data_IF_383467485671
#
_entry.id   IF_383467485671
#
_cell.length_a   1.000
_cell.length_b   1.000
_cell.length_c   1.000
_cell.angle_alpha   90.00
_cell.angle_beta   90.00
_cell.angle_gamma   90.00
#
_symmetry.space_group_name_H-M   'P 1'
#
loop_
_entity.id
_entity.type
_entity.pdbx_description
1 polymer ?
#
# COMPACT_ATOMS: atom_id res chain seq x y z
N UNK A 1 9.39 69.23 -11.93
CA UNK A 1 8.52 68.35 -11.54
C UNK A 1 8.83 66.75 -12.58
N UNK A 2 9.97 66.66 -13.58
CA UNK A 2 10.22 65.66 -14.61
C UNK A 2 10.47 64.54 -13.79
N UNK A 3 12.03 65.04 -12.87
CA UNK A 3 12.84 64.16 -11.89
C UNK A 3 12.12 63.43 -10.87
N UNK A 4 11.13 64.08 -10.31
CA UNK A 4 10.77 63.52 -8.79
C UNK A 4 9.69 62.14 -9.62
N UNK A 5 9.16 62.47 -10.46
CA UNK A 5 8.03 61.05 -11.11
C UNK A 5 8.70 60.18 -11.46
N UNK A 6 10.28 60.01 -12.27
CA UNK A 6 11.07 59.21 -12.38
C UNK A 6 11.93 58.71 -11.54
N UNK A 7 12.02 58.89 -10.15
CA UNK A 7 12.76 58.44 -8.88
C UNK A 7 11.17 57.68 -8.24
N UNK A 8 10.06 57.73 -8.27
CA UNK A 8 9.29 57.24 -7.88
C UNK A 8 8.39 56.30 -8.06
N UNK A 9 8.68 56.03 -9.89
CA UNK A 9 8.01 55.18 -10.62
C UNK A 9 9.61 53.83 -10.72
N UNK A 10 10.45 54.01 -10.28
CA UNK A 10 11.81 53.49 -10.07
C UNK A 10 11.66 52.49 -8.79
N UNK A 11 11.31 52.99 -7.47
CA UNK A 11 10.79 52.60 -6.54
C UNK A 11 9.58 51.69 -6.63
N UNK A 12 8.73 51.85 -7.23
CA UNK A 12 7.48 51.20 -7.19
C UNK A 12 7.93 49.65 -8.15
N UNK A 13 9.15 50.22 -9.67
CA UNK A 13 9.15 48.87 -10.03
C UNK A 13 10.19 47.96 -9.32
N UNK A 14 10.98 48.50 -8.76
CA UNK A 14 11.74 47.52 -7.48
C UNK A 14 10.98 47.12 -6.59
N UNK A 15 10.21 46.97 -5.97
CA UNK A 15 9.02 46.91 -5.16
C UNK A 15 8.14 45.88 -5.79
N UNK A 16 7.59 46.13 -6.88
CA UNK A 16 6.89 44.87 -7.90
C UNK A 16 7.82 44.02 -7.84
N UNK A 17 9.22 44.40 -8.27
CA UNK A 17 9.91 43.35 -8.50
C UNK A 17 10.61 42.17 -7.43
N UNK A 18 10.91 42.83 -6.64
CA UNK A 18 10.95 42.08 -4.82
C UNK A 18 10.15 41.38 -4.48
N UNK A 19 8.42 41.94 -4.40
CA UNK A 19 7.65 41.19 -4.10
C UNK A 19 7.00 40.11 -5.56
N UNK A 20 7.80 40.18 -6.47
CA UNK A 20 7.61 39.13 -7.56
C UNK A 20 8.45 37.96 -7.14
N UNK A 21 9.48 38.26 -7.04
CA UNK A 21 10.72 37.70 -6.58
C UNK A 21 10.16 36.70 -5.31
N UNK A 22 9.78 37.73 -4.17
CA UNK A 22 9.30 36.96 -2.97
C UNK A 22 8.05 36.01 -2.97
N UNK A 23 7.20 36.31 -4.13
CA UNK A 23 6.08 35.48 -4.57
C UNK A 23 6.83 34.18 -5.22
N UNK A 24 7.62 34.60 -6.05
CA UNK A 24 8.55 33.06 -7.18
C UNK A 24 9.04 32.43 -6.17
N UNK A 25 9.86 32.86 -5.10
CA UNK A 25 11.00 32.05 -4.06
C UNK A 25 9.71 31.38 -2.95
N UNK A 26 8.63 31.80 -3.17
CA UNK A 26 7.80 30.77 -2.20
C UNK A 26 6.74 29.96 -3.13
N UNK A 27 7.36 28.82 -3.67
CA UNK A 27 7.54 28.30 -4.63
C UNK A 27 7.49 26.68 -3.32
N UNK A 28 6.46 26.66 -2.69
CA UNK A 28 6.14 25.60 -1.40
C UNK A 28 6.83 24.78 -2.21
N UNK A 29 8.07 23.85 -1.85
CA UNK A 29 8.68 22.36 -2.14
C UNK A 29 7.45 21.62 -1.57
N UNK A 30 6.60 21.09 -2.73
CA UNK A 30 5.17 20.22 -2.48
C UNK A 30 6.02 19.05 -2.54
N UNK A 31 7.32 18.58 -1.46
CA UNK A 31 7.58 16.92 -1.85
C UNK A 31 6.03 16.25 -1.99
N UNK A 32 6.58 15.55 -2.94
CA UNK A 32 5.62 13.95 -2.92
C UNK A 32 6.34 12.98 -2.36
N UNK A 33 5.43 12.84 -0.72
CA UNK A 33 5.30 11.76 -0.29
C UNK A 33 5.24 10.65 -0.77
N UNK A 34 6.00 9.22 -0.72
CA UNK A 34 5.21 7.85 -1.17
C UNK A 34 4.33 7.68 -0.07
N UNK A 35 4.14 7.68 0.78
CA UNK A 35 3.29 7.32 2.35
C UNK A 35 1.85 7.17 2.28
N UNK A 36 1.33 8.53 1.63
CA UNK A 36 0.24 8.62 0.85
C UNK A 36 -0.31 7.19 -0.33
N UNK A 37 0.27 6.60 -0.90
CA UNK A 37 -0.11 6.13 -1.29
C UNK A 37 -0.18 4.40 -1.13
N UNK A 38 -0.11 4.06 0.35
CA UNK A 38 0.50 2.83 0.77
C UNK A 38 -0.80 1.65 0.75
N UNK A 39 -1.71 2.19 1.00
CA UNK A 39 -3.26 0.96 1.22
C UNK A 39 -3.37 0.13 -0.13
N UNK A 40 -4.20 0.91 -0.58
CA UNK A 40 -4.02 -0.25 -2.53
C UNK A 40 -3.04 -0.25 -3.60
N UNK A 41 -1.81 0.32 -3.08
CA UNK A 41 -0.51 -0.25 -3.92
C UNK A 41 -0.06 -1.46 -3.22
N UNK A 42 -0.28 -1.41 -1.79
CA UNK A 42 0.15 -2.47 -1.06
C UNK A 42 -0.64 -3.67 -1.40
N UNK A 43 -2.05 -3.57 -1.40
CA UNK A 43 -2.92 -4.78 -1.80
C UNK A 43 -2.80 -5.59 -3.17
N UNK A 44 -2.17 -4.12 -4.07
CA UNK A 44 -1.75 -4.80 -5.69
C UNK A 44 -0.81 -5.66 -5.88
N UNK A 45 0.22 -4.76 -5.03
CA UNK A 45 1.70 -5.79 -5.18
C UNK A 45 1.44 -6.97 -4.33
N UNK A 46 0.90 -6.75 -3.27
CA UNK A 46 0.83 -8.53 -3.03
C UNK A 46 0.16 -8.88 -3.71
N UNK A 47 -0.87 -8.62 -3.99
CA UNK A 47 -2.16 -9.99 -4.99
C UNK A 47 -1.59 -10.10 -5.94
N UNK A 48 -0.64 -9.57 -6.89
CA UNK A 48 0.05 -9.69 -7.81
C UNK A 48 0.69 -10.46 -7.83
N UNK A 49 1.43 -10.53 -6.66
CA UNK A 49 3.27 -11.46 -6.49
C UNK A 49 2.08 -12.69 -5.88
N UNK A 50 1.29 -12.87 -5.04
CA UNK A 50 0.47 -14.16 -4.70
C UNK A 50 0.18 -14.77 -5.81
N UNK A 51 -0.79 -14.26 -6.79
CA UNK A 51 -1.37 -14.72 -7.61
C UNK A 51 0.14 -15.36 -8.67
N UNK A 52 1.26 -14.66 -8.84
CA UNK A 52 1.82 -15.37 -9.50
C UNK A 52 2.74 -16.23 -8.66
N UNK A 53 2.89 -16.11 -7.52
CA UNK A 53 3.95 -17.57 -6.79
C UNK A 53 2.82 -18.24 -7.13
N UNK A 54 1.58 -18.55 -5.75
CA UNK A 54 0.76 -19.41 -5.46
C UNK A 54 0.51 -20.07 -6.96
N UNK A 55 -0.32 -20.01 -8.32
CA UNK A 55 -0.39 -19.81 -8.91
C UNK A 55 0.63 -21.13 -9.81
N UNK A 56 1.90 -20.24 -10.18
CA UNK A 56 2.60 -21.05 -10.88
C UNK A 56 3.23 -21.97 -9.78
N UNK A 57 3.51 -22.15 -8.46
CA UNK A 57 3.61 -23.43 -7.61
C UNK A 57 2.72 -24.72 -7.76
N UNK A 58 1.41 -23.95 -7.58
CA UNK A 58 0.35 -24.98 -7.67
C UNK A 58 0.86 -26.02 -9.18
N UNK A 59 0.85 -25.18 -10.26
CA UNK A 59 1.50 -25.71 -11.72
C UNK A 59 2.65 -26.70 -11.49
N UNK A 60 3.59 -26.12 -10.84
CA UNK A 60 4.51 -26.90 -11.18
C UNK A 60 4.65 -28.53 -9.94
N UNK A 61 4.01 -28.13 -9.06
CA UNK A 61 3.98 -28.84 -8.19
C UNK A 61 3.02 -30.54 -8.86
N UNK A 62 1.57 -30.15 -9.79
CA UNK A 62 0.91 -30.93 -10.25
C UNK A 62 1.81 -30.98 -11.57
N UNK A 63 2.53 -30.65 -12.12
CA UNK A 63 3.22 -31.00 -13.29
C UNK A 63 4.32 -32.07 -12.65
N UNK A 64 4.62 -31.71 -11.89
CA UNK A 64 5.79 -32.76 -10.93
C UNK A 64 5.30 -34.20 -10.57
N UNK A 65 4.01 -34.34 -9.87
CA UNK A 65 3.14 -35.08 -10.12
C UNK A 65 2.16 -35.90 -11.09
N UNK A 66 1.54 -35.37 -11.68
CA UNK A 66 1.09 -35.49 -13.23
C UNK A 66 1.15 -34.59 -14.17
N UNK A 67 1.90 -34.86 -14.86
CA UNK A 67 1.95 -34.02 -16.17
C UNK A 67 0.67 -33.63 -17.38
N UNK A 68 -0.51 -34.37 -16.70
CA UNK A 68 -1.65 -34.18 -17.97
C UNK A 68 -2.00 -32.90 -18.20
N UNK A 69 -2.11 -32.75 -19.29
CA UNK A 69 -2.46 -30.79 -19.86
C UNK A 69 -3.64 -30.62 -19.03
N UNK A 70 -4.63 -31.69 -19.33
CA UNK A 70 -6.30 -31.33 -19.47
C UNK A 70 -6.40 -31.20 -17.30
N UNK A 71 -5.47 -31.95 -16.93
CA UNK A 71 -5.52 -31.99 -15.29
C UNK A 71 -4.81 -30.49 -14.78
N UNK A 72 -3.71 -30.60 -15.46
CA UNK A 72 -2.62 -29.23 -15.18
C UNK A 72 -3.94 -27.39 -15.60
N UNK A 73 -4.27 -27.58 -16.72
CA UNK A 73 -5.39 -26.42 -17.14
C UNK A 73 -6.31 -26.32 -16.08
N UNK A 74 -7.06 -27.17 -15.93
CA UNK A 74 -7.93 -27.26 -15.10
C UNK A 74 -7.95 -26.69 -13.41
N UNK A 75 -6.29 -27.15 -13.15
CA UNK A 75 -5.53 -27.41 -11.74
C UNK A 75 -5.85 -25.15 -11.74
N UNK A 76 -4.90 -25.02 -12.98
CA UNK A 76 -5.06 -23.37 -13.24
C UNK A 76 -5.74 -22.03 -13.09
N UNK A 77 -6.89 -22.74 -13.60
CA UNK A 77 -7.88 -22.39 -13.69
C UNK A 77 -8.66 -22.15 -12.56
N UNK A 78 -8.77 -23.01 -11.59
CA UNK A 78 -9.49 -23.51 -9.91
C UNK A 78 -8.58 -22.66 -9.26
N UNK A 79 -6.95 -22.49 -9.30
CA UNK A 79 -6.54 -21.76 -8.23
C UNK A 79 -6.89 -20.02 -8.88
N UNK A 80 -6.48 -20.28 -10.15
CA UNK A 80 -6.94 -18.13 -10.12
C UNK A 80 -8.66 -18.13 -9.95
N UNK A 81 -9.67 -18.41 -10.11
CA UNK A 81 -11.16 -18.87 -9.32
C UNK A 81 -11.06 -18.31 -8.17
N UNK A 82 -9.87 -19.23 -7.23
CA UNK A 82 -9.97 -19.32 -5.53
C UNK A 82 -9.28 -18.79 -5.21
N UNK A 83 -8.02 -18.23 -5.62
CA UNK A 83 -7.35 -17.45 -5.26
C UNK A 83 -7.97 -15.73 -5.30
N UNK A 84 -8.66 -15.48 -6.35
CA UNK A 84 -8.87 -14.50 -6.24
C UNK A 84 -9.97 -13.39 -5.88
N UNK A 85 -11.00 -14.95 -5.47
CA UNK A 85 -12.18 -14.93 -4.61
C UNK A 85 -11.39 -15.14 -2.99
N UNK A 86 -10.85 -15.89 -3.13
CA UNK A 86 -9.87 -15.14 -1.43
C UNK A 86 -9.10 -14.14 -1.06
N UNK A 87 -8.73 -14.01 -2.11
CA UNK A 87 -7.56 -12.54 -1.91
C UNK A 87 -8.98 -11.09 -1.16
N UNK A 88 -9.97 -10.96 -2.30
CA UNK A 88 -10.90 -10.13 -2.22
C UNK A 88 -11.95 -10.24 -0.81
N UNK A 89 -12.48 -11.73 -0.74
CA UNK A 89 -12.58 -11.90 0.60
C UNK A 89 -11.93 -11.64 2.21
N UNK A 90 -10.62 -11.85 2.28
CA UNK A 90 -9.32 -11.73 2.83
C UNK A 90 -9.62 -10.19 3.27
N UNK A 91 -9.05 -9.42 2.06
CA UNK A 91 -9.18 -7.97 2.19
C UNK A 91 -10.44 -7.72 2.37
N UNK A 92 -11.55 -7.81 2.23
CA UNK A 92 -12.76 -7.31 2.35
C UNK A 92 -12.83 -7.09 4.10
N UNK A 93 -12.94 -8.57 4.67
CA UNK A 93 -12.91 -8.87 5.89
C UNK A 93 -11.58 -7.92 6.66
N UNK A 94 -10.54 -7.86 6.77
CA UNK A 94 -9.43 -6.99 7.39
C UNK A 94 -9.73 -6.07 7.16
N UNK A 95 -9.88 -4.74 5.98
CA UNK A 95 -10.50 -3.63 5.86
C UNK A 95 -11.31 -3.48 6.73
N UNK A 96 -12.94 -4.27 6.12
CA UNK A 96 -13.90 -3.74 7.57
C UNK A 96 -13.45 -4.01 9.23
N UNK A 97 -12.35 -5.03 9.33
CA UNK A 97 -12.19 -4.87 10.96
C UNK A 97 -11.75 -4.20 11.25
N UNK A 98 -10.84 -3.11 10.46
CA UNK A 98 -10.00 -1.76 10.86
C UNK A 98 -11.07 -0.83 10.69
N UNK A 99 -11.74 -1.05 9.62
CA UNK A 99 -13.16 0.23 9.75
C UNK A 99 -13.63 0.12 11.29
N UNK A 100 -14.28 -1.17 11.43
CA UNK A 100 -15.39 -0.72 12.55
C UNK A 100 -14.26 -1.20 14.11
N UNK A 101 -13.26 -1.35 13.95
CA UNK A 101 -11.78 -0.50 15.17
C UNK A 101 -11.95 0.88 15.01
N UNK A 102 -11.59 1.63 13.86
CA UNK A 102 -11.51 3.19 13.90
C UNK A 102 -12.90 3.23 14.52
N UNK A 103 -14.18 2.79 14.04
CA UNK A 103 -15.66 3.50 14.44
C UNK A 103 -15.88 3.43 15.61
N UNK A 104 -15.30 2.71 16.72
CA UNK A 104 -15.29 1.88 17.92
C UNK A 104 -14.47 3.16 18.86
N UNK A 105 -13.08 3.24 18.22
CA UNK A 105 -12.22 3.81 19.07
C UNK A 105 -12.82 5.91 19.27
N UNK A 106 -13.45 6.12 17.67
CA UNK A 106 -14.06 7.74 17.37
C UNK A 106 -14.86 7.47 18.14
N UNK A 107 -15.63 6.48 18.85
CA UNK A 107 -17.14 6.73 19.56
C UNK A 107 -16.80 6.62 20.72
N UNK A 108 -15.53 6.05 21.31
CA UNK A 108 -15.28 6.12 22.65
C UNK A 108 -14.29 6.87 22.88
N UNK A 109 -13.80 8.29 22.31
CA UNK A 109 -13.13 9.09 22.43
C UNK A 109 -14.67 10.00 22.19
N UNK A 110 -15.36 10.31 21.53
CA UNK A 110 -16.32 11.01 21.67
C UNK A 110 -17.35 11.17 23.10
N UNK A 111 -17.02 10.00 23.19
CA UNK A 111 -18.07 9.61 24.67
C UNK A 111 -16.84 9.90 26.14
N UNK A 112 -15.62 10.07 25.74
CA UNK A 112 -14.65 10.64 26.39
C UNK A 112 -14.75 12.19 26.62
N UNK A 113 -14.82 12.60 25.53
CA UNK A 113 -14.94 14.37 25.60
C UNK A 113 -15.97 15.03 25.98
N UNK A 114 -17.21 14.45 26.24
CA UNK A 114 -18.48 14.66 26.87
C UNK A 114 -18.45 14.86 28.52
N UNK A 115 -17.70 13.36 28.49
CA UNK A 115 -17.98 13.20 30.34
C UNK A 115 -16.53 13.62 30.96
N UNK A 116 -15.44 13.78 30.54
CA UNK A 116 -14.31 14.61 30.96
C UNK A 116 -13.99 15.60 30.08
N UNK A 117 -14.38 16.50 29.62
CA UNK A 117 -13.74 17.34 28.91
C UNK A 117 -12.26 18.37 29.39
N UNK A 118 -11.86 18.29 30.24
CA UNK A 118 -10.81 19.00 30.80
C UNK A 118 -9.79 18.03 31.31
N UNK A 119 -10.03 16.75 31.34
CA UNK A 119 -9.33 15.60 31.47
C UNK A 119 -8.88 15.09 29.91
N UNK A 120 -9.46 15.29 28.93
CA UNK A 120 -8.97 15.13 27.71
C UNK A 120 -8.41 16.55 26.93
N UNK A 121 -8.73 17.63 27.66
CA UNK A 121 -7.65 18.68 27.25
C UNK A 121 -6.41 19.09 27.60
N UNK A 122 -6.25 18.48 28.62
CA UNK A 122 -4.98 18.18 29.45
C UNK A 122 -4.04 17.22 28.52
N UNK A 123 -4.97 15.72 28.73
CA UNK A 123 -4.07 14.63 27.19
C UNK A 123 -3.40 15.49 26.49
N UNK A 124 -4.56 15.86 25.40
CA UNK A 124 -3.81 16.78 24.20
C UNK A 124 -2.92 17.57 24.72
N UNK A 125 -2.84 17.98 25.77
CA UNK A 125 -1.69 19.04 25.93
C UNK A 125 -0.09 18.18 26.33
N UNK A 126 -0.87 17.23 27.09
CA UNK A 126 0.83 16.26 27.05
C UNK A 126 1.37 15.72 25.97
N UNK A 127 0.62 15.21 24.66
CA UNK A 127 0.54 14.77 24.15
C UNK A 127 1.14 16.09 22.96
N UNK A 128 1.21 17.25 22.77
CA UNK A 128 1.82 18.03 22.09
C UNK A 128 2.87 18.53 22.60
N UNK A 129 3.23 18.63 24.35
CA UNK A 129 4.30 18.90 25.10
C UNK A 129 5.10 17.68 24.47
N UNK A 130 4.71 16.06 24.53
CA UNK A 130 6.04 15.31 23.88
C UNK A 130 6.52 15.13 22.88
N UNK A 131 5.92 16.33 21.94
CA UNK A 131 6.33 16.78 20.66
C UNK A 131 7.47 17.94 20.73
N UNK A 132 7.43 18.43 21.89
CA UNK A 132 8.18 19.09 22.15
C UNK A 132 7.89 21.01 22.13
N UNK A 133 6.89 20.84 22.40
CA UNK A 133 6.20 21.99 22.89
C UNK A 133 6.76 22.45 24.12
N UNK A 134 6.91 23.62 24.73
CA UNK A 134 6.82 24.10 26.03
C UNK A 134 5.42 24.22 26.84
N UNK A 135 5.42 24.06 28.13
CA UNK A 135 3.82 24.44 28.18
C UNK A 135 2.66 24.91 28.05
N UNK A 136 3.21 26.14 28.02
CA UNK A 136 1.77 27.05 27.80
C UNK A 136 1.59 27.18 26.37
N UNK A 137 2.78 26.82 25.36
CA UNK A 137 2.57 26.92 24.20
C UNK A 137 1.76 25.41 23.74
N UNK A 138 1.92 24.26 24.57
CA UNK A 138 1.14 23.07 24.52
C UNK A 138 0.04 23.43 24.49
N UNK A 139 -0.20 23.82 25.78
CA UNK A 139 -2.13 24.56 26.32
C UNK A 139 -2.78 25.12 25.46
N UNK A 140 -2.32 26.25 24.95
CA UNK A 140 -3.05 27.10 23.65
C UNK A 140 -2.95 26.00 22.31
N UNK A 141 -2.43 25.40 22.14
CA UNK A 141 -2.45 24.48 21.01
C UNK A 141 -3.44 23.52 21.36
N UNK A 142 -3.96 23.11 21.91
CA UNK A 142 -4.30 21.97 22.47
C UNK A 142 -5.98 22.62 22.93
N UNK A 143 -5.93 23.72 23.07
CA UNK A 143 -7.44 24.57 23.63
C UNK A 143 -7.77 25.21 21.90
N UNK A 144 -6.91 25.96 21.32
CA UNK A 144 -7.41 25.95 19.61
C UNK A 144 -8.24 25.27 18.94
N UNK A 145 -7.52 23.94 19.13
CA UNK A 145 -7.41 22.25 18.19
C UNK A 145 -8.96 21.79 18.73
N UNK A 146 -9.20 22.05 20.32
CA UNK A 146 -10.16 21.70 21.02
C UNK A 146 -11.85 22.46 20.43
N UNK A 147 -11.12 23.28 20.65
CA UNK A 147 -12.22 24.83 19.70
C UNK A 147 -12.08 24.58 18.55
N UNK A 148 -11.41 24.44 17.61
CA UNK A 148 -11.91 23.89 16.17
C UNK A 148 -12.79 22.66 16.23
N UNK A 149 -12.34 21.68 16.21
CA UNK A 149 -13.18 20.43 16.16
C UNK A 149 -12.46 19.19 17.27
N UNK A 150 -12.82 18.88 18.72
CA UNK A 150 -12.07 18.12 19.33
C UNK A 150 -11.78 16.80 18.76
N UNK A 151 -12.74 15.97 18.28
CA UNK A 151 -12.78 14.79 18.38
C UNK A 151 -11.81 14.78 16.87
N UNK A 152 -11.79 15.33 15.88
CA UNK A 152 -11.05 15.42 15.00
C UNK A 152 -9.35 15.89 15.38
N UNK A 153 -9.15 16.79 16.54
CA UNK A 153 -7.75 16.51 17.00
C UNK A 153 -7.50 15.61 17.38
N UNK A 154 -8.43 14.54 18.53
CA UNK A 154 -7.96 13.65 19.30
C UNK A 154 -7.70 12.04 18.38
N UNK A 155 -8.55 12.29 17.21
CA UNK A 155 -8.61 11.21 16.26
C UNK A 155 -7.05 11.19 15.31
N UNK A 156 -6.57 12.64 15.21
CA UNK A 156 -5.33 12.84 14.40
C UNK A 156 -4.41 12.42 15.58
N UNK A 157 -4.07 12.92 16.93
CA UNK A 157 -2.55 13.15 17.63
C UNK A 157 -2.76 12.24 18.24
N UNK A 158 -4.09 10.98 18.43
CA UNK A 158 -3.46 10.46 20.07
C UNK A 158 -4.19 8.97 18.69
N UNK A 159 -5.31 8.90 18.24
CA UNK A 159 -5.30 7.44 17.44
C UNK A 159 -4.95 7.41 16.53
N UNK A 160 -4.15 9.00 15.69
CA UNK A 160 -3.48 8.58 13.96
C UNK A 160 -4.01 8.84 12.95
N UNK A 161 -5.79 8.64 13.24
CA UNK A 161 -7.07 8.42 12.21
C UNK A 161 -6.49 10.04 11.91
N UNK A 162 -6.38 9.63 10.31
CA UNK A 162 -6.80 11.24 8.78
C UNK A 162 -7.61 10.77 8.18
N UNK A 163 -8.48 11.74 7.16
CA UNK A 163 -8.70 11.90 6.74
C UNK A 163 -8.06 10.74 5.28
N UNK A 164 -7.16 11.17 5.15
CA UNK A 164 -6.56 9.92 4.03
C UNK A 164 -6.26 8.77 4.14
N UNK A 165 -6.28 8.12 5.54
CA UNK A 165 -6.11 6.55 6.12
C UNK A 165 -7.68 5.91 6.00
N UNK A 166 -9.01 6.92 5.84
CA UNK A 166 -10.13 5.99 5.50
C UNK A 166 -10.19 4.84 4.80
N UNK A 167 -10.17 3.96 6.47
CA UNK A 167 -10.42 2.43 4.99
C UNK A 167 -11.68 2.14 3.80
N UNK A 168 -11.39 1.88 2.76
CA UNK A 168 -12.67 1.11 2.12
C UNK A 168 -12.54 -0.16 1.38
N UNK A 169 -13.12 -0.93 2.28
CA UNK A 169 -12.89 -2.47 2.04
C UNK A 169 -13.48 -2.69 0.80
N UNK A 170 -14.03 -2.13 0.08
CA UNK A 170 -14.88 -2.56 -1.48
C UNK A 170 -13.84 -2.58 -2.37
N UNK A 171 -13.15 -1.52 -2.12
CA UNK A 171 -12.04 -0.54 -3.07
C UNK A 171 -10.74 -1.53 -2.87
N UNK A 172 -10.20 -2.36 -1.69
CA UNK A 172 -9.26 -2.99 -1.50
C UNK A 172 -9.09 -4.25 -1.86
N UNK A 173 -10.70 -5.06 -1.48
CA UNK A 173 -10.81 -6.12 -2.21
C UNK A 173 -11.11 -6.43 -3.52
N UNK A 174 -11.42 -5.43 -4.27
CA UNK A 174 -11.80 -5.32 -5.66
C UNK A 174 -9.81 -4.96 -6.24
N UNK A 175 -9.27 -4.15 -5.60
CA UNK A 175 -8.19 -3.93 -6.24
C UNK A 175 -7.31 -5.39 -5.85
N UNK A 176 -7.30 -5.97 -4.79
CA UNK A 176 -6.20 -7.43 -4.37
C UNK A 176 -6.61 -8.27 -5.22
N UNK A 177 -7.96 -8.36 -5.34
CA UNK A 177 -8.87 -9.87 -6.41
C UNK A 177 -8.26 -9.47 -7.56
N UNK A 178 -8.20 -8.35 -9.12
CA UNK A 178 -8.18 -7.98 -9.80
C UNK A 178 -6.35 -8.32 -9.78
N UNK A 179 -5.46 -7.61 -8.87
CA UNK A 179 -3.78 -7.96 -9.08
C UNK A 179 -3.60 -9.48 -9.27
N UNK A 180 -4.17 -9.93 -8.10
CA UNK A 180 -4.13 -11.47 -7.64
C UNK A 180 -4.55 -12.01 -9.63
N UNK A 181 -5.26 -11.71 -9.96
CA UNK A 181 -5.66 -11.97 -11.43
C UNK A 181 -4.76 -12.22 -12.30
N UNK A 182 -4.67 -10.73 -12.38
CA UNK A 182 -3.10 -10.24 -13.13
C UNK A 182 -2.32 -11.17 -13.17
N UNK A 183 -1.75 -11.53 -12.13
CA UNK A 183 -0.26 -12.32 -11.81
C UNK A 183 -0.94 -13.68 -11.60
N UNK A 184 -1.88 -14.32 -11.17
CA UNK A 184 -2.15 -15.67 -11.91
C UNK A 184 -2.54 -15.76 -13.42
N UNK A 185 -2.41 -15.38 -14.10
CA UNK A 185 -3.40 -15.27 -15.32
C UNK A 185 -1.91 -15.80 -16.24
N UNK A 186 -0.44 -14.99 -16.19
CA UNK A 186 0.40 -15.62 -16.52
C UNK A 186 1.08 -17.06 -16.24
N UNK A 187 1.03 -17.92 -15.62
CA UNK A 187 1.30 -19.04 -15.36
C UNK A 187 -0.13 -19.82 -15.37
N UNK A 188 -1.12 -19.65 -15.65
CA UNK A 188 -2.24 -20.54 -16.09
C UNK A 188 -2.05 -20.50 -17.94
N UNK A 189 -2.20 -18.83 -18.39
CA UNK A 189 -1.63 -19.32 -20.12
C UNK A 189 -0.53 -19.68 -20.27
N UNK A 190 0.30 -19.97 -19.69
CA UNK A 190 1.68 -21.05 -20.05
C UNK A 190 0.88 -22.32 -19.75
N UNK A 191 0.77 -22.59 -18.75
CA UNK A 191 -0.02 -24.20 -18.97
C UNK A 191 -1.13 -24.72 -20.02
N UNK A 192 -1.30 -23.56 -20.62
CA UNK A 192 -2.51 -23.87 -21.77
C UNK A 192 -1.67 -23.54 -22.97
N UNK A 193 -1.09 -23.10 -23.27
CA UNK A 193 0.51 -22.65 -24.72
C UNK A 193 1.76 -23.79 -24.71
N UNK A 194 1.94 -24.27 -23.31
CA UNK A 194 3.57 -24.87 -23.38
C UNK A 194 3.17 -26.28 -23.21
N UNK A 195 4.21 -27.16 -24.04
CA UNK A 195 3.98 -28.83 -23.88
C UNK A 195 4.36 -29.14 -23.16
N UNK A 196 3.64 -30.26 -21.99
CA UNK A 196 4.34 -30.66 -20.73
C UNK A 196 5.70 -30.88 -20.50
N UNK A 197 6.28 -31.08 -22.14
CA UNK A 197 7.67 -31.50 -21.52
C UNK A 197 8.50 -30.20 -20.94
N UNK A 198 8.10 -29.34 -21.25
CA UNK A 198 9.01 -27.98 -21.28
C UNK A 198 8.48 -26.64 -19.99
N UNK A 199 7.11 -27.43 -19.59
CA UNK A 199 6.27 -26.51 -18.67
C UNK A 199 6.73 -26.08 -17.59
N UNK A 200 7.42 -27.00 -16.60
CA UNK A 200 8.23 -26.77 -15.50
C UNK A 200 9.30 -25.92 -15.85
N UNK A 201 10.02 -25.74 -16.83
CA UNK A 201 11.38 -24.91 -16.80
C UNK A 201 10.64 -23.54 -17.19
N UNK A 202 9.96 -23.35 -18.37
CA UNK A 202 9.18 -22.45 -18.70
C UNK A 202 8.28 -21.75 -17.47
N UNK A 203 7.47 -22.48 -16.49
CA UNK A 203 6.96 -21.80 -15.41
C UNK A 203 8.03 -20.98 -14.39
N UNK A 204 9.30 -21.73 -14.22
CA UNK A 204 10.34 -21.40 -13.53
C UNK A 204 11.21 -20.04 -13.74
N UNK A 205 11.34 -20.29 -15.20
CA UNK A 205 12.03 -19.16 -15.73
C UNK A 205 10.92 -17.45 -15.54
N UNK A 206 9.67 -17.80 -16.34
CA UNK A 206 8.81 -16.77 -16.48
C UNK A 206 8.36 -16.22 -15.09
N UNK A 207 8.09 -16.94 -13.93
CA UNK A 207 7.70 -16.63 -12.40
C UNK A 207 9.14 -15.68 -11.91
N UNK A 208 10.32 -16.05 -12.52
CA UNK A 208 11.45 -15.38 -11.34
C UNK A 208 11.74 -14.08 -12.67
N UNK A 209 11.03 -14.01 -13.81
CA UNK A 209 11.55 -12.47 -14.66
C UNK A 209 10.28 -12.02 -14.06
N UNK A 210 9.43 -12.71 -14.19
CA UNK A 210 7.90 -11.90 -13.39
C UNK A 210 7.69 -11.00 -12.18
N UNK A 211 8.54 -12.25 -11.07
CA UNK A 211 8.62 -11.84 -9.81
C UNK A 211 10.07 -10.37 -10.03
N UNK A 212 11.04 -10.73 -10.70
CA UNK A 212 11.70 -9.50 -10.83
C UNK A 212 11.02 -8.28 -11.35
N UNK A 213 10.16 -8.25 -12.42
CA UNK A 213 9.38 -6.88 -12.93
C UNK A 213 8.70 -6.46 -11.82
N UNK A 214 8.32 -7.38 -11.14
CA UNK A 214 6.91 -6.98 -9.70
C UNK A 214 7.76 -6.14 -8.64
N UNK A 215 8.83 -7.05 -8.50
CA UNK A 215 10.20 -6.40 -7.55
C UNK A 215 10.48 -4.59 -7.45
N UNK A 216 10.89 -4.47 -9.03
CA UNK A 216 11.34 -3.50 -9.30
C UNK A 216 10.13 -2.37 -9.59
N UNK A 217 9.07 -2.57 -10.14
CA UNK A 217 7.70 -1.90 -10.14
C UNK A 217 7.54 -1.40 -8.74
N UNK A 218 6.70 -2.60 -7.73
CA UNK A 218 6.90 -2.50 -6.57
C UNK A 218 7.74 -1.30 -5.50
N UNK A 219 9.01 -1.58 -5.89
CA UNK A 219 10.21 -0.65 -5.63
C UNK A 219 10.36 0.34 -5.72
N UNK A 220 9.70 0.51 -7.05
CA UNK A 220 10.04 2.10 -7.78
C UNK A 220 8.53 3.00 -7.59
N UNK A 221 7.24 2.22 -7.60
CA UNK A 221 5.88 2.75 -6.83
C UNK A 221 6.34 3.10 -5.62
N UNK A 222 6.64 2.56 -4.53
CA UNK A 222 6.98 2.72 -3.11
C UNK A 222 8.27 3.84 -2.98
N UNK A 223 9.27 4.10 -3.47
CA UNK A 223 10.53 4.98 -3.56
C UNK A 223 11.54 3.71 -2.91
N UNK A 224 11.19 2.89 -2.93
CA UNK A 224 12.51 1.93 -2.16
C UNK A 224 13.52 1.58 -3.36
N UNK A 225 15.18 1.05 -2.88
CA UNK A 225 15.73 0.57 -3.37
C UNK A 225 15.35 -0.60 -3.87
N UNK A 226 15.59 -0.86 -5.53
CA UNK A 226 15.00 -1.76 -6.47
C UNK A 226 15.58 -3.30 -6.17
N UNK A 227 17.26 -3.28 -5.67
CA UNK A 227 17.94 -4.54 -5.59
C UNK A 227 17.83 -5.63 -4.39
N UNK A 228 17.32 -4.88 -3.24
CA UNK A 228 16.85 -5.45 -1.99
C UNK A 228 15.42 -6.00 -2.06
N UNK A 229 14.70 -5.64 -2.22
CA UNK A 229 13.59 -5.91 -3.18
C UNK A 229 13.13 -6.58 -3.78
N UNK A 230 13.59 -6.78 -5.16
CA UNK A 230 13.83 -8.10 -5.89
C UNK A 230 14.30 -9.05 -5.50
N UNK A 231 15.63 -8.95 -4.97
CA UNK A 231 16.22 -10.17 -4.53
C UNK A 231 15.61 -11.26 -3.51
N UNK A 232 14.91 -10.12 -2.49
CA UNK A 232 13.68 -10.53 -1.28
C UNK A 232 12.46 -11.51 -2.11
N UNK A 233 11.74 -11.04 -2.67
CA UNK A 233 10.88 -11.37 -3.76
C UNK A 233 11.51 -12.73 -4.55
N UNK A 234 12.43 -12.59 -5.41
CA UNK A 234 12.88 -13.68 -6.29
C UNK A 234 13.75 -14.82 -5.03
N UNK A 235 14.05 -14.81 -4.69
CA UNK A 235 14.22 -15.98 -3.58
C UNK A 235 13.36 -16.95 -3.09
N UNK A 236 12.41 -15.78 -2.22
CA UNK A 236 10.84 -16.70 -2.14
C UNK A 236 10.21 -17.61 -2.98
N UNK A 237 9.96 -16.93 -3.87
CA UNK A 237 9.27 -17.33 -5.31
C UNK A 237 10.15 -18.64 -5.65
N UNK A 238 11.54 -18.41 -5.58
CA UNK A 238 12.56 -19.78 -5.87
C UNK A 238 12.29 -20.83 -5.25
N UNK A 239 11.84 -20.69 -3.54
CA UNK A 239 11.90 -21.60 -2.71
C UNK A 239 10.27 -22.30 -2.78
N UNK A 240 9.65 -21.18 -3.08
CA UNK A 240 8.21 -21.69 -3.30
C UNK A 240 7.88 -22.82 -4.48
N UNK A 241 8.79 -22.45 -5.62
CA UNK A 241 8.27 -23.35 -6.49
C UNK A 241 9.09 -24.74 -6.29
N UNK A 242 10.25 -24.38 -5.52
CA UNK A 242 10.91 -25.98 -5.19
C UNK A 242 10.74 -26.72 -4.17
N UNK A 243 10.24 -26.35 -3.51
CA UNK A 243 9.66 -26.68 -2.32
C UNK A 243 8.11 -27.85 -2.63
N UNK A 244 6.82 -26.69 -3.84
CA UNK A 244 5.88 -27.76 -4.47
C UNK A 244 6.59 -28.88 -5.27
N UNK A 245 7.29 -28.47 -6.12
CA UNK A 245 7.53 -29.47 -7.07
C UNK A 245 8.29 -30.77 -6.05
N UNK A 246 8.99 -30.49 -4.96
CA UNK A 246 9.73 -31.70 -4.50
C UNK A 246 8.44 -32.28 -3.75
N UNK A 247 7.55 -31.54 -3.87
CA UNK A 247 6.53 -32.17 -2.70
C UNK A 247 5.40 -33.10 -3.66
N UNK A 248 5.09 -32.52 -4.91
CA UNK A 248 4.37 -32.98 -6.02
C UNK A 248 5.34 -34.55 -6.89
N UNK A 249 6.96 -34.62 -6.87
CA UNK A 249 7.07 -35.53 -6.81
C UNK A 249 6.98 -36.89 -5.85
N UNK A 250 7.04 -36.45 -4.46
CA UNK A 250 7.05 -37.09 -3.56
C UNK A 250 5.36 -38.07 -3.77
N UNK A 251 4.22 -37.27 -4.36
CA UNK A 251 3.33 -37.23 -4.42
C UNK A 251 3.12 -38.53 -5.30
N UNK A 252 3.70 -38.27 -6.42
CA UNK A 252 3.66 -39.38 -7.54
C UNK A 252 4.09 -40.59 -7.32
N UNK A 253 4.99 -40.53 -6.04
CA UNK A 253 5.97 -42.11 -6.04
C UNK A 253 4.91 -42.45 -4.92
N UNK A 254 4.25 -42.04 -4.47
CA UNK A 254 2.92 -42.58 -3.38
C UNK A 254 1.10 -42.99 -3.66
N UNK A 255 1.09 -42.19 -4.58
CA UNK A 255 0.14 -42.59 -5.67
C UNK A 255 0.21 -42.95 -6.87
#
# INVERSE_FOLDING_TARGET
LSSFNKAENIKFDSNIKILQEVHMSQSWHVEKHFSNRNNWLRAGVLGANDGLISTASLLMGMAAADPNHHTLLLTGIAALISGAASMAAGEYVSVSSQRDTEAADLRKEMDSLIKYPEVELEELTDIYRQRGLDETLAKRVAEAMTKHNALEAHAREEIGITEVSKANPIQAALASAFAFSCGALMPVLLSLLSSTLWLMAVLAITTIVGLSILGCLSAHLGGAPKRPAVIRIVILGILALAFTSIIGRIMRIII
#
